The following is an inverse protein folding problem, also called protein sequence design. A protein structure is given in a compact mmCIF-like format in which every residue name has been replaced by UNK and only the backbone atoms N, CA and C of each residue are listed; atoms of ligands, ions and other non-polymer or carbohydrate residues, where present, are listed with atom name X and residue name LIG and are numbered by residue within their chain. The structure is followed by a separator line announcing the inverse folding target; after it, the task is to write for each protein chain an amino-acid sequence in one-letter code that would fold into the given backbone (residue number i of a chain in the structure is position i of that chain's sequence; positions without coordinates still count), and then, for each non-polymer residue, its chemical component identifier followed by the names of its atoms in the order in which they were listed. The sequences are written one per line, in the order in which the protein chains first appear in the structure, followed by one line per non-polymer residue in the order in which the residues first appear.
data_IF_924297990001
#
_entry.id   IF_924297990001
#
_cell.length_a   1.000
_cell.length_b   1.000
_cell.length_c   1.000
_cell.angle_alpha   90.00
_cell.angle_beta   90.00
_cell.angle_gamma   90.00
#
_symmetry.space_group_name_H-M   'P 1'
#
loop_
_entity.id
_entity.type
_entity.pdbx_description
1 polymer ?
#
# COMPACT_ATOMS: atom_id res chain seq x y z
N UNK A 1 7.41 -9.34 13.05
CA UNK A 1 7.38 -10.32 12.56
C UNK A 1 7.30 -10.00 10.74
N UNK A 2 8.22 -10.12 9.87
CA UNK A 2 7.94 -9.44 8.38
C UNK A 2 6.86 -10.21 7.78
N UNK A 3 6.08 -9.71 6.98
CA UNK A 3 4.73 -10.63 6.02
C UNK A 3 5.15 -10.30 4.62
N UNK A 4 5.30 -11.47 3.89
CA UNK A 4 6.02 -11.31 2.52
C UNK A 4 4.78 -11.55 2.00
N UNK A 5 4.82 -11.47 0.72
CA UNK A 5 3.95 -12.09 -0.35
C UNK A 5 3.98 -11.75 -1.57
N UNK A 6 4.26 -12.51 -2.76
CA UNK A 6 4.70 -12.51 -3.64
C UNK A 6 3.32 -12.57 -4.75
N UNK A 7 3.36 -11.43 -5.51
CA UNK A 7 2.29 -10.88 -6.61
C UNK A 7 2.59 -11.35 -7.99
N UNK A 8 1.89 -11.45 -8.70
CA UNK A 8 2.41 -11.34 -10.05
C UNK A 8 1.58 -10.17 -11.29
N UNK A 9 2.41 -9.70 -11.89
CA UNK A 9 2.27 -8.21 -12.30
C UNK A 9 2.85 -8.88 -13.76
N UNK A 10 1.38 -8.51 -14.67
CA UNK A 10 1.80 -9.25 -16.50
C UNK A 10 2.53 -10.08 -15.96
N UNK A 11 2.24 -11.60 -15.36
CA UNK A 11 3.16 -12.31 -15.55
C UNK A 11 4.31 -12.92 -15.04
N UNK A 12 4.89 -11.80 -14.37
CA UNK A 12 6.35 -11.88 -13.84
C UNK A 12 5.79 -11.64 -12.22
N UNK A 13 6.32 -12.19 -11.39
CA UNK A 13 6.10 -12.35 -9.82
C UNK A 13 7.08 -11.38 -8.99
N UNK A 14 6.11 -11.06 -8.57
CA UNK A 14 7.41 -9.53 -7.92
C UNK A 14 6.72 -9.60 -6.16
N UNK A 15 7.98 -9.80 -5.45
CA UNK A 15 7.97 -9.49 -4.06
C UNK A 15 7.73 -8.73 -3.35
N UNK A 16 6.78 -8.91 -2.17
CA UNK A 16 6.86 -7.55 -1.11
C UNK A 16 6.62 -7.76 0.08
N UNK A 17 7.17 -7.22 0.89
CA UNK A 17 7.12 -7.18 2.07
C UNK A 17 7.14 -6.25 2.87
N UNK A 18 6.45 -6.41 4.41
CA UNK A 18 6.37 -5.49 5.26
C UNK A 18 6.42 -5.87 6.60
N UNK A 19 7.21 -4.56 7.47
CA UNK A 19 7.64 -5.40 8.45
C UNK A 19 7.50 -3.79 9.32
N UNK A 20 8.07 -3.79 10.96
CA UNK A 20 8.22 -2.77 11.97
C UNK A 20 9.35 -1.71 11.02
N UNK A 21 10.17 -2.46 9.97
CA UNK A 21 11.06 -1.59 9.60
C UNK A 21 10.32 -0.64 8.73
N UNK A 22 9.30 -1.01 7.98
CA UNK A 22 8.83 -0.87 6.68
C UNK A 22 8.66 1.42 7.10
N UNK A 23 8.16 1.71 8.09
CA UNK A 23 7.68 2.86 8.37
C UNK A 23 8.67 3.87 8.32
N UNK A 24 10.09 3.01 8.61
CA UNK A 24 11.37 3.95 9.07
C UNK A 24 12.15 3.88 7.13
N UNK A 25 11.98 2.82 6.18
CA UNK A 25 12.58 2.79 5.13
C UNK A 25 11.61 3.98 4.51
N UNK A 26 10.67 4.01 4.74
CA UNK A 26 9.66 5.18 3.92
C UNK A 26 10.05 6.59 3.92
N UNK A 27 10.09 6.26 5.29
CA UNK A 27 10.46 7.77 5.67
C UNK A 27 12.21 8.60 5.16
N UNK A 28 12.89 7.30 5.48
CA UNK A 28 14.45 7.81 4.51
C UNK A 28 14.23 7.51 3.13
N UNK A 29 13.31 7.18 2.36
CA UNK A 29 13.32 7.43 0.82
C UNK A 29 12.33 8.37 0.32
N UNK A 30 11.48 8.59 1.18
CA UNK A 30 10.31 9.79 0.57
C UNK A 30 10.08 10.92 1.49
N UNK A 31 10.81 10.51 2.71
CA UNK A 31 10.66 11.94 3.66
C UNK A 31 9.25 12.36 4.31
N UNK A 32 8.65 11.03 4.23
CA UNK A 32 6.72 11.47 4.71
C UNK A 32 6.76 10.40 5.82
N UNK A 33 5.39 10.18 6.15
CA UNK A 33 5.25 9.10 7.52
C UNK A 33 4.31 8.32 6.44
N UNK A 34 4.45 7.00 6.42
CA UNK A 34 3.73 6.08 5.82
C UNK A 34 2.45 5.88 6.80
N UNK A 35 2.25 5.99 7.76
CA UNK A 35 0.81 5.81 8.89
C UNK A 35 -0.29 7.18 8.29
N UNK A 36 0.48 8.17 8.00
CA UNK A 36 -0.62 8.90 7.35
C UNK A 36 -0.93 8.80 5.89
N UNK A 37 0.27 8.77 5.09
CA UNK A 37 0.16 8.45 3.70
C UNK A 37 -1.06 7.41 3.70
N UNK A 38 -0.45 6.02 4.49
CA UNK A 38 -1.74 4.91 4.21
C UNK A 38 -3.24 5.49 4.70
N UNK A 39 -3.15 6.29 5.41
CA UNK A 39 -4.75 6.40 5.90
C UNK A 39 -5.51 7.00 5.63
N UNK A 40 -4.56 8.00 4.38
CA UNK A 40 -5.33 8.74 3.57
C UNK A 40 -6.00 7.87 2.03
N UNK A 41 -4.73 7.19 1.76
CA UNK A 41 -4.92 5.74 0.82
C UNK A 41 -5.55 5.02 1.34
N UNK A 42 -5.98 4.23 2.19
CA UNK A 42 -7.36 3.65 2.74
C UNK A 42 -8.76 4.38 2.53
N UNK A 43 -8.42 5.52 3.17
CA UNK A 43 -9.92 5.98 2.98
C UNK A 43 -10.60 6.73 2.03
N UNK A 44 -9.67 7.21 0.86
CA UNK A 44 -9.86 7.08 -0.62
C UNK A 44 -10.58 5.90 -1.00
N UNK A 45 -10.16 4.61 -0.91
CA UNK A 45 -10.47 3.75 -1.39
C UNK A 45 -11.96 3.50 -0.64
N UNK A 46 -11.47 3.32 0.57
CA UNK A 46 -13.36 3.07 1.33
C UNK A 46 -14.34 4.37 1.02
N UNK A 47 -13.94 5.36 0.74
CA UNK A 47 -15.17 6.34 0.42
C UNK A 47 -15.47 6.10 -0.93
N UNK A 48 -14.83 4.90 -1.64
CA UNK A 48 -15.33 5.17 -3.22
C UNK A 48 -16.39 4.56 -3.94
N UNK A 49 -17.13 5.84 -4.32
CA UNK A 49 -18.63 5.94 -5.05
C UNK A 49 -18.23 5.46 -6.51
N UNK A 50 -19.00 4.35 -6.73
CA UNK A 50 -18.64 4.02 -8.35
C UNK A 50 -18.65 5.12 -9.12
N UNK A 51 -19.77 6.37 -8.90
CA UNK A 51 -19.60 7.35 -9.66
C UNK A 51 -18.41 8.17 -9.47
N UNK A 52 -18.16 8.35 -8.18
CA UNK A 52 -16.80 9.39 -8.18
C UNK A 52 -15.87 8.61 -7.43
N UNK A 53 -15.00 8.14 -8.08
CA UNK A 53 -13.61 7.73 -8.28
C UNK A 53 -13.03 8.53 -7.19
N UNK A 54 -12.13 8.93 -5.92
CA UNK A 54 -11.72 9.79 -5.37
C UNK A 54 -10.53 9.21 -5.74
N UNK A 55 -9.87 8.33 -6.46
CA UNK A 55 -8.75 7.91 -6.31
C UNK A 55 -7.52 9.29 -7.00
N UNK A 56 -7.35 10.15 -6.40
CA UNK A 56 -6.59 11.21 -7.67
C UNK A 56 -5.59 11.28 -7.90
N UNK A 57 -4.28 12.00 -8.34
CA UNK A 57 -3.05 11.53 -8.78
C UNK A 57 -2.64 11.69 -7.44
N UNK A 58 -2.55 12.21 -6.87
CA UNK A 58 -1.91 12.24 -5.30
C UNK A 58 -1.82 11.12 -4.81
N UNK A 59 -2.92 10.47 -4.90
CA UNK A 59 -3.14 9.01 -3.68
C UNK A 59 -2.65 7.83 -4.57
N UNK A 60 -2.56 7.93 -6.14
CA UNK A 60 -2.06 6.92 -7.13
C UNK A 60 -0.17 7.26 -6.86
N UNK A 61 -0.07 8.54 -6.50
CA UNK A 61 1.43 8.39 -5.80
C UNK A 61 1.94 8.38 -4.64
N UNK A 62 0.96 8.11 -3.83
CA UNK A 62 0.76 7.98 -2.60
C UNK A 62 1.55 5.80 -2.64
N UNK A 63 0.47 5.36 -3.26
CA UNK A 63 0.67 4.16 -3.52
C UNK A 63 1.77 3.59 -4.17
N UNK A 64 2.50 4.40 -5.18
CA UNK A 64 3.33 3.58 -6.17
C UNK A 64 4.52 4.02 -4.99
N UNK A 65 4.43 5.30 -3.80
CA UNK A 65 5.64 5.17 -3.58
C UNK A 65 5.46 3.80 -2.04
N UNK A 66 4.17 3.55 -1.80
CA UNK A 66 4.59 2.74 -0.38
C UNK A 66 4.79 0.77 -1.31
N UNK A 67 4.11 0.99 -2.72
CA UNK A 67 4.24 -0.39 -3.15
C UNK A 67 6.42 -0.31 -3.22
N UNK A 68 6.42 0.73 -4.28
CA UNK A 68 8.17 0.74 -4.14
C UNK A 68 9.26 0.58 -3.40
N UNK A 69 8.71 0.76 -1.78
CA UNK A 69 8.87 0.22 -0.69
C UNK A 69 9.15 -1.27 0.01
N UNK A 70 7.70 -1.20 0.05
CA UNK A 70 7.62 -3.05 0.14
C UNK A 70 8.54 -3.49 -0.85
N UNK A 71 8.34 -3.64 -1.71
CA UNK A 71 9.32 -4.39 -3.22
C UNK A 71 10.83 -4.20 -2.53
N UNK A 72 11.46 -3.32 -2.47
CA UNK A 72 12.74 -2.43 -2.40
C UNK A 72 12.99 -3.67 -0.69
N UNK A 73 11.79 -3.62 -0.12
CA UNK A 73 12.63 -4.17 1.50
C UNK A 73 12.60 -6.00 1.05
N UNK A 74 11.66 -6.75 0.45
CA UNK A 74 11.51 -7.71 -0.21
C UNK A 74 12.61 -7.97 -1.35
N UNK A 75 13.04 -7.21 -1.72
CA UNK A 75 14.03 -7.59 -3.07
C UNK A 75 14.99 -6.40 -3.29
N UNK A 76 16.35 -6.81 -2.42
CA UNK A 76 17.26 -5.50 -3.04
C UNK A 76 17.25 -5.62 -4.18
N UNK A 77 17.67 -6.27 -5.47
CA UNK A 77 17.94 -6.13 -6.32
C UNK A 77 17.03 -4.98 -7.25
N UNK A 78 15.69 -4.29 -6.50
CA UNK A 78 14.67 -3.61 -7.13
C UNK A 78 15.49 -2.69 -7.39
N UNK A 79 15.09 -1.34 -7.89
CA UNK A 79 16.29 0.17 -8.52
C UNK A 79 16.29 0.75 -7.47
N UNK A 80 17.02 1.68 -7.15
CA UNK A 80 16.95 2.64 -6.11
C UNK A 80 15.89 4.06 -6.46
N UNK A 81 15.30 3.64 -7.38
CA UNK A 81 14.56 4.99 -7.82
C UNK A 81 13.65 4.48 -8.22
N UNK A 82 12.43 5.16 -7.65
CA UNK A 82 10.88 4.53 -7.72
C UNK A 82 10.25 4.94 -9.25
N UNK A 83 10.91 6.31 -9.61
CA UNK A 83 10.61 5.59 -11.37
C UNK A 83 11.16 5.06 -12.15
N UNK A 84 12.52 4.51 -12.27
CA UNK A 84 12.83 3.82 -12.45
C UNK A 84 12.51 1.84 -12.47
N UNK A 85 11.80 1.85 -11.32
CA UNK A 85 10.78 0.41 -11.10
C UNK A 85 9.86 0.76 -11.65
N UNK A 86 8.91 1.76 -11.66
CA UNK A 86 7.90 1.60 -12.19
C UNK A 86 7.85 1.63 -13.83
N UNK A 87 9.12 1.91 -14.38
CA UNK A 87 8.95 1.89 -15.94
C UNK A 87 9.15 0.19 -16.24
N UNK A 88 9.17 -0.20 -15.34
CA UNK A 88 9.38 -1.78 -15.64
C UNK A 88 7.95 -2.24 -15.74
N UNK A 89 6.89 -1.85 -15.50
CA UNK A 89 5.52 -2.57 -15.72
C UNK A 89 4.89 -1.48 -16.56
N UNK A 90 3.89 -2.09 -17.31
CA UNK A 90 2.98 -1.64 -17.99
C UNK A 90 2.30 -0.58 -17.31
N UNK A 91 1.61 0.97 -18.49
CA UNK A 91 1.13 1.93 -17.91
C UNK A 91 0.11 1.81 -16.21
N UNK A 92 -1.18 -0.01 -16.51
CA UNK A 92 -2.07 0.27 -15.61
C UNK A 92 -1.58 -0.93 -14.67
N UNK A 93 -0.42 -1.71 -14.91
CA UNK A 93 -0.94 -2.91 -14.16
C UNK A 93 -0.61 -2.66 -12.56
N UNK A 94 0.36 -1.61 -12.46
CA UNK A 94 0.71 -1.77 -10.97
C UNK A 94 -0.57 -1.43 -10.21
N UNK A 95 -1.34 -0.98 -10.86
CA UNK A 95 -2.55 -0.55 -9.83
C UNK A 95 -3.72 -1.62 -9.43
N UNK A 96 -3.44 -2.31 -10.39
CA UNK A 96 -3.67 -3.55 -10.14
C UNK A 96 -4.00 -4.24 -8.69
N UNK A 97 -2.69 -3.68 -8.08
CA UNK A 97 -1.88 -4.67 -6.89
C UNK A 97 -2.71 -3.99 -5.88
N UNK A 98 -3.66 -3.30 -6.08
CA UNK A 98 -3.56 -2.30 -4.60
C UNK A 98 -4.49 -2.86 -3.72
N UNK A 99 -5.25 -3.84 -3.99
CA UNK A 99 -5.54 -4.75 -2.95
C UNK A 99 -4.75 -5.45 -2.15
N UNK A 100 -3.77 -5.67 -3.10
CA UNK A 100 -2.47 -6.72 -2.40
C UNK A 100 -2.05 -5.81 -1.33
N UNK A 101 -1.83 -5.14 -1.70
CA UNK A 101 -0.80 -3.90 -0.88
C UNK A 101 -1.71 -3.89 0.21
N UNK A 102 -2.58 -3.21 0.49
CA UNK A 102 -3.27 -2.98 1.60
C UNK A 102 -3.65 -4.14 2.34
N UNK A 103 -3.73 -5.14 1.94
CA UNK A 103 -3.82 -6.99 2.58
C UNK A 103 -2.05 -6.59 3.47
N UNK A 104 -1.24 -6.46 2.27
CA UNK A 104 0.09 -6.51 3.36
C UNK A 104 -0.14 -5.95 4.52
N UNK A 105 -0.21 -4.57 4.40
CA UNK A 105 -0.28 -3.42 5.02
C UNK A 105 -0.86 -3.78 6.63
N UNK A 106 -1.38 -5.04 6.74
CA UNK A 106 -2.75 -5.66 7.39
C UNK A 106 -4.19 -4.99 7.49
N UNK A 107 -4.44 -4.30 6.70
CA UNK A 107 -5.84 -3.71 5.85
C UNK A 107 -6.75 -4.65 5.24
N UNK A 108 -7.60 -5.29 5.72
CA UNK A 108 -8.46 -6.01 4.84
C UNK A 108 -10.14 -4.89 5.52
N UNK A 109 -10.61 -4.74 4.34
CA UNK A 109 -11.88 -3.44 4.25
C UNK A 109 -12.98 -4.46 5.45
N UNK A 110 -12.92 -5.22 5.32
CA UNK A 110 -13.88 -6.06 6.14
C UNK A 110 -13.56 -5.84 7.84
N UNK A 111 -12.54 -6.52 8.13
CA UNK A 111 -11.74 -6.13 9.04
C UNK A 111 -11.64 -4.85 9.60
N UNK A 112 -11.01 -3.93 8.46
CA UNK A 112 -11.53 -2.63 9.18
C UNK A 112 -12.85 -1.88 9.59
N UNK A 113 -13.81 -2.59 8.87
CA UNK A 113 -14.73 -2.45 9.47
C UNK A 113 -15.56 -2.83 10.62
N UNK A 114 -15.10 -4.01 10.78
CA UNK A 114 -15.13 -4.60 12.34
C UNK A 114 -14.20 -3.35 13.36
N UNK A 115 -13.43 -3.31 12.96
CA UNK A 115 -12.18 -2.86 13.98
C UNK A 115 -12.96 -1.10 14.28
N UNK A 116 -13.41 -0.42 13.23
CA UNK A 116 -14.18 1.05 13.67
C UNK A 116 -15.12 0.89 14.23
N UNK A 117 -16.18 0.01 13.94
CA UNK A 117 -17.11 -0.80 14.85
C UNK A 117 -16.98 -0.52 16.21
N UNK A 118 -15.68 -1.73 16.41
CA UNK A 118 -15.19 -1.67 17.95
C UNK A 118 -14.98 -0.44 18.79
N UNK A 119 -14.59 0.67 17.76
CA UNK A 119 -13.73 1.37 18.39
C UNK A 119 -14.92 2.33 18.69
N UNK A 120 -16.10 2.54 17.95
CA UNK A 120 -17.08 3.47 18.12
C UNK A 120 -18.28 2.97 19.20
N UNK A 121 -17.99 1.93 19.29
CA UNK A 121 -19.24 1.05 20.76
C UNK A 121 -18.47 1.22 22.01
N UNK A 122 -19.32 2.25 22.79
CA UNK A 122 -18.80 2.00 23.73
C UNK A 122 -18.30 0.65 24.39
N UNK A 123 -17.08 0.44 25.04
CA UNK A 123 -17.09 -0.67 25.98
C UNK A 123 -17.41 -0.70 26.80
N UNK A 124 -17.65 -1.80 27.11
CA UNK A 124 -18.15 -1.94 28.06
C UNK A 124 -17.27 -2.77 29.05
N UNK A 125 -16.75 -2.12 29.26
CA UNK A 125 -15.61 -2.66 29.39
C UNK A 125 -15.56 -2.56 30.52
#
# INVERSE_FOLDING_TARGET
MAVRKTIEINGTPVAFQASAATPRIYRNLFGRDIFDDMDKLVSSVKDQDPENSKLDVIDLELFENVAFTMARQADPSVPDDVMQWLDGFEMFSIYAILPHILELWGVDMETMSDAKKKRQEPTEN
#
